data_IF_923265887686
#
_entry.id   IF_923265887686
#
_cell.length_a   1.000
_cell.length_b   1.000
_cell.length_c   1.000
_cell.angle_alpha   90.00
_cell.angle_beta   90.00
_cell.angle_gamma   90.00
#
_symmetry.space_group_name_H-M   'P 1'
#
loop_
_entity.id
_entity.type
_entity.pdbx_description
1 polymer ?
#
# COMPACT_ATOMS: atom_id res chain seq x y z
N UNK A 1 -64.41 -52.02 17.36
CA UNK A 1 -64.01 -52.59 17.14
C UNK A 1 -62.82 -52.20 15.83
N UNK A 2 -61.18 -52.02 16.49
CA UNK A 2 -60.82 -51.85 14.86
C UNK A 2 -59.60 -51.50 14.97
N UNK A 3 -58.48 -51.94 15.54
CA UNK A 3 -57.02 -52.11 15.92
C UNK A 3 -56.20 -51.62 14.78
N UNK A 4 -56.03 -50.28 14.87
CA UNK A 4 -55.13 -49.86 13.95
C UNK A 4 -53.64 -49.58 14.10
N UNK A 5 -52.89 -50.36 13.72
CA UNK A 5 -51.25 -50.95 14.13
C UNK A 5 -50.44 -49.96 13.37
N UNK A 6 -49.53 -49.07 14.17
CA UNK A 6 -48.92 -47.49 13.49
C UNK A 6 -47.62 -48.26 13.54
N UNK A 7 -46.86 -48.77 12.11
CA UNK A 7 -45.98 -48.72 11.82
C UNK A 7 -44.89 -47.97 11.97
N UNK A 8 -43.75 -47.78 12.94
CA UNK A 8 -42.58 -46.57 13.06
C UNK A 8 -41.61 -47.73 12.10
N UNK A 9 -41.08 -46.49 11.29
CA UNK A 9 -40.32 -46.58 9.96
C UNK A 9 -38.75 -46.00 10.83
N UNK A 10 -38.39 -46.74 11.05
CA UNK A 10 -37.70 -46.67 11.50
C UNK A 10 -36.19 -46.16 10.71
N UNK A 11 -35.51 -45.08 10.88
CA UNK A 11 -35.12 -43.96 9.90
C UNK A 11 -33.61 -44.57 9.63
N UNK A 12 -32.80 -45.11 9.27
CA UNK A 12 -31.41 -45.67 9.31
C UNK A 12 -30.59 -44.65 9.53
N UNK A 13 -29.53 -44.33 10.56
CA UNK A 13 -28.60 -43.76 10.13
C UNK A 13 -27.54 -44.24 9.16
N UNK A 14 -27.06 -43.62 7.99
CA UNK A 14 -26.09 -43.92 7.05
C UNK A 14 -24.61 -43.14 7.92
N UNK A 15 -23.82 -44.71 8.37
CA UNK A 15 -22.31 -44.34 8.42
C UNK A 15 -21.73 -43.79 8.31
N UNK A 16 -20.87 -43.03 9.04
CA UNK A 16 -19.95 -41.85 8.73
C UNK A 16 -18.99 -42.32 8.04
N UNK A 17 -18.64 -41.88 6.95
CA UNK A 17 -17.33 -42.38 5.60
C UNK A 17 -16.56 -41.85 6.42
N UNK A 18 -15.13 -42.73 6.93
CA UNK A 18 -14.50 -42.58 7.40
C UNK A 18 -13.23 -41.09 6.83
N UNK A 19 -12.83 -40.45 7.58
CA UNK A 19 -11.99 -39.54 7.08
C UNK A 19 -10.93 -39.60 6.87
N UNK A 20 -10.61 -40.47 5.61
CA UNK A 20 -9.10 -40.64 5.34
C UNK A 20 -7.61 -39.52 6.08
N UNK A 21 -7.03 -39.80 6.78
CA UNK A 21 -5.67 -39.18 7.51
C UNK A 21 -5.27 -38.57 6.31
N UNK A 22 -5.51 -37.33 6.54
CA UNK A 22 -4.69 -36.77 5.29
C UNK A 22 -3.07 -36.46 5.55
N UNK A 23 -2.28 -36.87 4.01
CA UNK A 23 -1.46 -36.32 4.69
C UNK A 23 -0.54 -35.33 5.19
N UNK A 24 0.76 -34.74 5.18
CA UNK A 24 0.65 -33.05 5.58
C UNK A 24 0.43 -32.45 4.52
N UNK A 25 -0.61 -31.34 4.84
CA UNK A 25 -1.14 -30.44 4.08
C UNK A 25 -0.06 -29.53 4.10
N UNK A 26 -0.43 -28.86 2.08
CA UNK A 26 0.74 -28.51 1.75
C UNK A 26 0.72 -27.29 2.36
N UNK A 27 1.53 -25.93 2.45
CA UNK A 27 1.45 -24.94 3.06
C UNK A 27 0.15 -24.11 1.98
N UNK A 28 -0.74 -23.57 2.40
CA UNK A 28 -1.59 -22.81 1.36
C UNK A 28 -1.15 -21.58 0.89
N UNK A 29 -0.56 -21.46 -0.52
CA UNK A 29 -0.40 -20.60 -0.83
C UNK A 29 -0.94 -19.41 -1.00
N UNK A 30 -0.75 -17.70 -0.48
CA UNK A 30 -1.56 -17.21 -0.46
C UNK A 30 -2.34 -16.35 -2.25
N UNK A 31 -3.20 -15.68 -2.20
CA UNK A 31 -3.57 -15.01 -3.16
C UNK A 31 -2.77 -14.40 -3.79
N UNK A 32 -2.32 -13.53 -2.66
CA UNK A 32 -1.35 -12.27 -2.86
C UNK A 32 -0.01 -12.72 -4.05
N UNK A 33 0.66 -13.72 -3.21
CA UNK A 33 2.05 -14.59 -3.54
C UNK A 33 1.42 -14.92 -4.75
N UNK A 34 0.45 -15.62 -5.15
CA UNK A 34 0.01 -16.15 -6.80
C UNK A 34 -0.13 -15.26 -7.78
N UNK A 35 -0.51 -13.89 -7.18
CA UNK A 35 -0.67 -12.86 -8.37
C UNK A 35 0.82 -12.29 -8.45
N UNK A 36 1.72 -11.99 -7.68
CA UNK A 36 2.78 -11.64 -7.54
C UNK A 36 3.06 -9.89 -6.59
N UNK A 37 1.76 -9.85 -5.81
CA UNK A 37 1.25 -8.81 -5.25
C UNK A 37 1.69 -8.37 -3.77
N UNK A 38 2.02 -7.26 -3.57
CA UNK A 38 2.15 -6.96 -1.96
C UNK A 38 0.78 -6.93 -1.06
N UNK A 39 0.20 -6.48 -1.93
CA UNK A 39 -1.24 -5.79 -1.34
C UNK A 39 -2.13 -7.18 -0.62
N UNK A 40 -2.56 -7.07 0.25
CA UNK A 40 -3.33 -8.33 0.45
C UNK A 40 -4.76 -8.64 -0.91
N UNK A 41 -4.78 -9.43 -1.35
CA UNK A 41 -5.93 -9.68 -1.96
C UNK A 41 -7.16 -10.21 -1.53
N UNK A 42 -6.82 -11.21 -0.39
CA UNK A 42 -8.00 -11.58 0.32
C UNK A 42 -8.35 -10.85 1.22
N UNK A 43 -7.99 -9.49 1.62
CA UNK A 43 -8.36 -8.72 2.44
C UNK A 43 -8.81 -7.91 1.80
N UNK A 44 -8.99 -7.89 0.22
CA UNK A 44 -9.64 -6.99 -0.98
C UNK A 44 -10.85 -7.52 -0.52
N UNK A 45 -10.97 -8.54 -1.26
CA UNK A 45 -11.95 -9.45 -1.46
C UNK A 45 -12.95 -9.46 -0.45
N UNK A 46 -12.65 -9.36 0.93
CA UNK A 46 -13.36 -9.69 1.86
C UNK A 46 -14.06 -8.59 2.16
N UNK A 47 -13.64 -6.99 1.41
CA UNK A 47 -14.27 -5.79 2.05
C UNK A 47 -15.30 -5.57 0.82
N UNK A 48 -15.00 -6.08 -0.58
CA UNK A 48 -15.33 -6.12 -1.76
C UNK A 48 -17.05 -6.21 -1.47
N UNK A 49 -16.50 -8.03 -0.87
CA UNK A 49 -18.06 -8.93 0.00
C UNK A 49 -18.45 -8.05 0.58
N UNK A 50 -17.76 -7.30 2.14
CA UNK A 50 -19.23 -6.84 2.71
C UNK A 50 -19.97 -5.34 2.79
N UNK A 51 -18.75 -4.56 1.70
CA UNK A 51 -19.25 -3.26 1.15
C UNK A 51 -20.74 -3.48 0.20
N UNK A 52 -21.03 -4.66 0.14
CA UNK A 52 -22.65 -4.78 -0.85
C UNK A 52 -22.40 -4.09 -1.70
N UNK A 53 -21.43 -3.85 -2.97
CA UNK A 53 -21.70 -3.41 -3.72
C UNK A 53 -22.32 -3.60 -5.20
N UNK A 54 -22.32 -4.86 -5.33
CA UNK A 54 -22.85 -5.75 -5.72
C UNK A 54 -23.55 -7.00 -5.41
N UNK A 55 -24.28 -7.87 -6.11
CA UNK A 55 -24.82 -9.02 -5.41
C UNK A 55 -23.28 -10.26 -5.71
N UNK A 56 -22.53 -10.29 -6.42
CA UNK A 56 -21.76 -11.36 -6.64
C UNK A 56 -20.58 -10.47 -7.08
N UNK A 57 -19.30 -11.00 -6.47
CA UNK A 57 -17.88 -10.27 -6.73
C UNK A 57 -17.29 -11.83 -7.40
N UNK A 58 -16.57 -11.37 -8.58
CA UNK A 58 -15.71 -12.31 -9.21
C UNK A 58 -14.43 -12.63 -8.38
N UNK A 59 -13.89 -13.53 -9.01
CA UNK A 59 -12.77 -14.01 -7.84
C UNK A 59 -11.18 -13.11 -8.68
N UNK A 60 -11.48 -12.41 -9.81
CA UNK A 60 -10.64 -11.60 -10.17
C UNK A 60 -10.97 -9.81 -10.00
N UNK A 61 -11.42 -9.65 -9.90
CA UNK A 61 -11.75 -8.35 -9.33
C UNK A 61 -11.44 -7.76 -7.65
N UNK A 62 -10.51 -8.32 -7.04
CA UNK A 62 -10.04 -8.36 -5.77
C UNK A 62 -8.32 -8.10 -6.11
N UNK A 63 -7.99 -8.82 -7.32
CA UNK A 63 -6.65 -9.08 -7.59
C UNK A 63 -6.21 -7.68 -8.50
N UNK A 64 -7.16 -7.18 -9.48
CA UNK A 64 -6.87 -6.05 -10.13
C UNK A 64 -7.17 -5.18 -9.42
N UNK A 65 -8.39 -4.82 -8.78
CA UNK A 65 -7.85 -3.69 -7.54
C UNK A 65 -6.86 -3.39 -6.54
N UNK A 66 -6.48 -5.16 -6.00
CA UNK A 66 -5.56 -4.99 -5.21
C UNK A 66 -3.71 -3.97 -6.37
N UNK A 67 -3.81 -4.60 -7.65
CA UNK A 67 -2.77 -4.30 -8.48
C UNK A 67 -2.73 -2.50 -8.74
N UNK A 68 -4.03 -2.04 -8.53
CA UNK A 68 -4.20 -0.64 -8.95
C UNK A 68 -3.86 -0.16 -8.09
N UNK A 69 -4.42 -0.85 -6.51
CA UNK A 69 -3.79 0.45 -5.36
C UNK A 69 -2.32 0.10 -5.09
N UNK A 70 -1.61 -1.07 -5.56
CA UNK A 70 -0.33 -1.01 -4.96
C UNK A 70 0.43 -0.48 -6.25
N UNK A 71 -0.05 -0.25 -7.86
CA UNK A 71 0.77 0.54 -8.48
C UNK A 71 0.66 2.04 -7.97
N UNK A 72 -0.55 2.46 -7.83
CA UNK A 72 -0.58 4.01 -7.23
C UNK A 72 -0.29 4.31 -6.18
N UNK A 73 0.29 3.55 -5.08
CA UNK A 73 0.89 3.83 -3.67
C UNK A 73 2.22 3.91 -4.17
N UNK A 74 2.67 2.94 -5.03
CA UNK A 74 4.28 3.04 -5.66
C UNK A 74 4.58 4.28 -5.92
N UNK A 75 3.62 4.82 -7.08
CA UNK A 75 4.01 5.96 -7.83
C UNK A 75 3.91 7.08 -7.33
N UNK A 76 3.25 7.49 -5.75
CA UNK A 76 3.01 8.53 -5.32
C UNK A 76 4.51 8.24 -4.22
N UNK A 77 4.94 7.05 -3.74
CA UNK A 77 5.88 6.83 -2.37
C UNK A 77 7.48 7.18 -3.41
N UNK A 78 6.93 6.90 -4.54
CA UNK A 78 8.37 7.28 -5.49
C UNK A 78 8.89 8.39 -5.79
N UNK A 79 7.68 9.06 -6.10
CA UNK A 79 7.82 10.69 -6.09
C UNK A 79 7.74 11.19 -4.87
N UNK A 80 7.14 11.21 -3.86
CA UNK A 80 7.51 11.67 -2.38
C UNK A 80 8.75 11.22 -2.04
N UNK A 81 9.54 10.07 -2.24
CA UNK A 81 10.94 9.83 -2.07
C UNK A 81 11.86 10.64 -2.73
N UNK A 82 11.98 10.99 -3.73
CA UNK A 82 12.45 12.09 -4.86
C UNK A 82 12.27 13.34 -4.08
N UNK A 83 11.00 13.74 -3.55
CA UNK A 83 11.14 15.31 -2.91
C UNK A 83 11.58 15.18 -1.63
N UNK A 84 11.73 13.91 -0.97
CA UNK A 84 12.12 13.93 0.59
C UNK A 84 14.03 14.24 0.18
N UNK A 85 14.75 13.69 -0.83
CA UNK A 85 15.62 13.44 -1.43
C UNK A 85 16.77 15.13 -1.64
N UNK A 86 15.41 15.73 -1.99
CA UNK A 86 15.47 17.00 -3.03
C UNK A 86 16.06 17.55 -1.72
N UNK A 87 15.22 17.86 -0.73
CA UNK A 87 14.66 18.29 0.55
C UNK A 87 16.27 18.14 1.49
N UNK A 88 16.83 17.37 1.27
CA UNK A 88 17.84 16.36 2.07
C UNK A 88 17.33 16.22 3.21
N UNK A 89 16.58 15.46 3.29
CA UNK A 89 15.46 14.29 4.18
C UNK A 89 15.70 12.99 3.90
N UNK A 90 15.99 12.10 4.98
CA UNK A 90 15.80 11.11 4.96
C UNK A 90 14.76 9.84 5.41
N UNK A 91 13.84 11.14 5.50
CA UNK A 91 11.92 10.68 5.95
C UNK A 91 11.21 11.11 5.15
N UNK A 92 10.29 10.50 5.08
CA UNK A 92 8.81 10.76 4.20
C UNK A 92 8.00 11.15 5.02
N UNK A 93 7.13 12.64 4.74
CA UNK A 93 6.44 13.58 5.99
C UNK A 93 5.70 13.99 5.01
N UNK A 94 4.40 14.08 5.00
CA UNK A 94 2.79 14.92 4.49
C UNK A 94 3.38 15.84 3.92
N UNK A 95 4.41 17.08 3.73
CA UNK A 95 5.15 17.48 3.13
C UNK A 95 5.12 16.97 2.20
N UNK A 96 5.94 16.13 1.51
CA UNK A 96 6.79 15.56 0.45
C UNK A 96 5.31 15.16 -0.36
N UNK A 97 4.75 14.36 0.24
CA UNK A 97 3.60 13.80 -0.24
C UNK A 97 2.68 14.92 -1.01
N UNK A 98 3.00 16.09 -0.35
CA UNK A 98 1.70 17.24 -0.90
C UNK A 98 2.77 17.32 -2.31
N UNK A 99 3.86 17.96 -2.27
CA UNK A 99 4.64 18.30 -3.38
C UNK A 99 4.77 17.54 -4.24
N UNK A 100 4.95 16.04 -4.08
CA UNK A 100 4.62 15.18 -4.86
C UNK A 100 3.52 14.79 -6.25
N UNK A 101 2.06 14.89 -5.13
CA UNK A 101 1.56 14.71 -5.95
C UNK A 101 0.73 16.21 -6.73
N UNK A 102 0.56 17.64 -6.00
CA UNK A 102 1.32 18.90 -6.65
C UNK A 102 1.86 19.20 -7.78
N UNK A 103 2.87 18.64 -7.89
CA UNK A 103 4.25 18.95 -9.07
C UNK A 103 3.36 17.75 -9.96
N UNK A 104 3.27 16.87 -10.09
CA UNK A 104 2.76 15.47 -11.34
C UNK A 104 1.55 16.03 -11.04
N UNK A 105 0.89 16.03 -13.03
CA UNK A 105 0.00 16.39 -13.40
C UNK A 105 -1.09 15.33 -13.53
N UNK A 106 -0.69 14.22 -13.41
CA UNK A 106 -1.60 12.99 -13.31
C UNK A 106 -2.45 13.08 -12.65
N UNK A 107 -1.42 12.63 -10.87
CA UNK A 107 -1.90 12.40 -9.63
C UNK A 107 -2.40 13.84 -8.97
N UNK A 108 -2.30 14.87 -9.68
CA UNK A 108 -2.88 16.43 -9.53
C UNK A 108 -4.29 16.39 -10.18
N UNK A 109 -4.42 15.70 -11.18
CA UNK A 109 -5.77 15.50 -11.36
C UNK A 109 -6.91 14.75 -10.43
N UNK A 110 -5.94 13.43 -10.46
CA UNK A 110 -6.83 12.35 -9.94
C UNK A 110 -7.08 12.75 -8.87
N UNK A 111 -6.11 13.19 -7.81
CA UNK A 111 -6.16 13.96 -6.13
C UNK A 111 -6.82 15.54 -6.10
N UNK A 112 -7.19 16.09 -7.45
CA UNK A 112 -7.41 17.55 -7.55
C UNK A 112 -8.55 17.92 -6.19
N UNK A 113 -9.46 17.14 -5.82
CA UNK A 113 -10.09 17.31 -4.48
C UNK A 113 -10.28 17.45 -3.08
N UNK A 114 -8.41 16.67 -2.84
CA UNK A 114 -8.37 15.50 -1.68
C UNK A 114 -7.60 16.78 -1.01
N UNK A 115 -7.68 17.19 0.08
CA UNK A 115 -6.31 17.56 1.47
C UNK A 115 -6.31 17.09 1.90
N UNK A 116 -4.31 17.08 2.00
CA UNK A 116 -3.51 16.24 2.76
C UNK A 116 -3.31 17.37 3.80
N UNK A 117 -3.59 16.60 4.97
CA UNK A 117 -3.57 17.22 6.13
C UNK A 117 -1.86 17.32 6.72
N UNK A 118 -0.56 18.74 7.25
CA UNK A 118 0.09 18.97 7.84
C UNK A 118 1.37 18.91 6.21
N UNK A 119 0.48 18.82 4.97
CA UNK A 119 0.91 18.92 3.61
C UNK A 119 1.40 20.81 3.36
N UNK A 120 1.05 21.49 3.71
CA UNK A 120 0.91 22.72 4.16
C UNK A 120 0.56 23.08 2.30
N UNK A 121 1.35 24.12 2.17
CA UNK A 121 0.73 24.61 0.38
C UNK A 121 2.02 24.51 -0.42
N UNK A 122 1.50 24.64 -1.80
CA UNK A 122 2.64 24.74 -2.69
C UNK A 122 3.15 25.77 -2.97
N UNK A 123 4.63 26.53 -2.98
CA UNK A 123 4.67 27.57 -2.88
C UNK A 123 4.93 28.23 -4.52
N UNK A 124 4.34 29.25 -5.03
CA UNK A 124 3.87 29.64 -6.00
C UNK A 124 4.30 31.28 -5.83
N UNK A 125 5.85 31.54 -5.75
CA UNK A 125 6.47 32.98 -5.92
C UNK A 125 6.25 33.29 -7.41
N UNK A 126 6.35 34.23 -7.61
CA UNK A 126 6.89 35.23 -9.08
C UNK A 126 8.10 35.31 -9.31
N UNK A 127 8.46 34.40 -10.08
CA UNK A 127 10.12 34.50 -10.37
C UNK A 127 10.80 36.34 -9.93
N UNK A 128 9.50 36.74 -11.15
CA UNK A 128 10.13 38.45 -10.88
C UNK A 128 10.21 39.11 -9.92
N UNK A 129 10.04 38.52 -8.75
CA UNK A 129 9.56 39.12 -7.18
C UNK A 129 10.83 38.26 -6.38
N UNK A 130 11.14 37.30 -7.30
CA UNK A 130 12.68 36.72 -6.29
C UNK A 130 13.47 37.75 -6.38
N UNK A 131 14.93 37.66 -5.57
CA UNK A 131 16.33 38.89 -5.43
C UNK A 131 17.14 37.73 -6.34
N UNK A 132 17.55 38.51 -7.30
CA UNK A 132 18.37 37.95 -8.54
C UNK A 132 19.53 37.33 -7.68
N UNK A 133 19.95 36.24 -7.79
CA UNK A 133 20.93 35.60 -6.99
C UNK A 133 22.23 36.04 -8.06
N UNK A 134 22.97 37.20 -7.31
CA UNK A 134 24.35 37.33 -7.33
C UNK A 134 25.01 36.49 -7.74
N UNK A 135 25.76 36.17 -8.67
CA UNK A 135 26.31 34.74 -9.38
C UNK A 135 27.38 34.56 -8.70
N UNK A 136 28.02 35.79 -7.59
CA UNK A 136 29.01 35.73 -6.73
C UNK A 136 29.21 35.09 -5.61
N UNK A 137 27.55 34.29 -5.16
CA UNK A 137 27.90 33.50 -4.09
C UNK A 137 27.90 31.61 -4.77
N UNK A 138 28.13 31.72 -5.47
CA UNK A 138 28.22 29.94 -5.76
C UNK A 138 29.53 29.51 -6.01
N UNK A 139 30.06 30.45 -5.54
CA UNK A 139 31.67 30.14 -5.59
C UNK A 139 32.46 30.21 -3.78
N UNK A 140 31.75 29.96 -3.37
CA UNK A 140 32.13 29.60 -1.56
C UNK A 140 31.08 28.56 -0.90
N UNK A 141 30.88 27.80 -1.20
CA UNK A 141 30.65 26.45 -0.60
C UNK A 141 31.76 25.80 0.33
N UNK A 142 31.99 26.29 1.26
CA UNK A 142 32.66 26.10 2.70
C UNK A 142 32.83 24.29 2.79
N UNK A 143 34.07 23.49 2.07
CA UNK A 143 34.32 22.52 2.17
C UNK A 143 34.17 22.03 3.60
N UNK A 144 33.31 20.87 4.11
CA UNK A 144 33.20 21.04 5.61
C UNK A 144 34.58 20.04 6.15
N UNK A 145 35.16 20.01 6.96
CA UNK A 145 36.84 19.56 7.88
C UNK A 145 36.62 18.26 7.68
N UNK A 146 36.98 17.91 6.92
CA UNK A 146 37.74 15.62 7.09
C UNK A 146 38.23 15.55 8.72
N UNK A 147 36.89 15.31 9.25
CA UNK A 147 37.65 14.67 10.98
C UNK A 147 38.18 13.46 10.59
N UNK A 148 39.89 13.58 10.40
CA UNK A 148 40.65 12.41 10.57
C UNK A 148 40.37 11.64 12.14
N UNK A 149 39.55 10.44 12.48
CA UNK A 149 39.89 10.28 13.42
C UNK A 149 41.43 9.70 13.65
N UNK A 150 41.77 9.71 14.42
CA UNK A 150 42.89 9.34 15.83
C UNK A 150 42.33 7.79 16.55
N UNK A 151 42.70 6.62 16.31
CA UNK A 151 42.83 5.74 17.05
C UNK A 151 43.84 5.42 18.07
N UNK A 152 43.80 5.55 19.35
CA UNK A 152 44.72 5.34 20.91
C UNK A 152 45.44 3.89 20.48
N UNK A 153 46.63 4.30 20.40
CA UNK A 153 47.42 3.04 20.12
C UNK A 153 47.73 2.33 22.00
N UNK A 154 47.35 1.25 21.83
CA UNK A 154 47.18 0.70 23.40
C UNK A 154 48.94 0.23 23.35
N UNK A 155 49.32 0.72 24.59
CA UNK A 155 50.53 0.12 25.22
C UNK A 155 50.85 -1.45 25.82
#
# INVERSE_FOLDING_TARGET
MDVSSTATGGKAKKGAAGRKAGGPRKKSVTRSVKAGLQFPVGRVGRYLKKGRYAQRVGTGAPVYLAAVLEYLAAEVLELAGNAAKDNKKSRIIPRHLLLAVRNDEELGKLLAGVTIAHGGVLPKINPVLLPKKTAEKAAKEPKSPKKTAKSPKKA
#
